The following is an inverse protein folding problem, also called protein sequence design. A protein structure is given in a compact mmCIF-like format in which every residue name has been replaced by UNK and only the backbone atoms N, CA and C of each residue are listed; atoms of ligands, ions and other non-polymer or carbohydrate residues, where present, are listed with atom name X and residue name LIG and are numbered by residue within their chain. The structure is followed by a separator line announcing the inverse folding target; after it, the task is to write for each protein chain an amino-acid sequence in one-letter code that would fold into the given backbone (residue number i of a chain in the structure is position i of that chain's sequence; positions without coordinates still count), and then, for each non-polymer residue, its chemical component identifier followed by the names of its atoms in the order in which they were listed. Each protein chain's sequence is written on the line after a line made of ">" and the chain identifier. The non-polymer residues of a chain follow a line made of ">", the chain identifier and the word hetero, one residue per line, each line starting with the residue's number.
data_IF_279380323322
#
_entry.id   IF_279380323322
#
_cell.length_a   1.000
_cell.length_b   1.000
_cell.length_c   1.000
_cell.angle_alpha   90.00
_cell.angle_beta   90.00
_cell.angle_gamma   90.00
#
_symmetry.space_group_name_H-M   'P 1'
#
loop_
_entity.id
_entity.type
_entity.pdbx_description
1 polymer ?
#
# COMPACT_ATOMS: atom_id res chain seq x y z
N UNK A 1 65.74 -11.94 33.40
CA UNK A 1 64.56 -11.33 32.55
C UNK A 1 63.39 -11.53 32.70
N UNK A 2 62.90 -11.66 34.29
CA UNK A 2 61.48 -11.45 34.84
C UNK A 2 61.31 -9.95 34.25
N UNK A 3 62.00 -8.98 34.83
CA UNK A 3 61.60 -7.50 35.23
C UNK A 3 61.18 -7.01 33.85
N UNK A 4 61.98 -7.27 32.61
CA UNK A 4 61.48 -6.87 31.26
C UNK A 4 59.84 -7.63 30.94
N UNK A 5 59.66 -8.62 31.49
CA UNK A 5 58.00 -8.94 30.99
C UNK A 5 57.00 -9.07 31.61
N UNK A 6 57.42 -7.96 33.13
CA UNK A 6 56.07 -7.28 34.25
C UNK A 6 56.19 -6.30 33.68
N UNK A 7 56.91 -5.56 33.30
CA UNK A 7 56.99 -4.22 32.42
C UNK A 7 56.24 -4.38 31.29
N UNK A 8 56.65 -5.16 30.38
CA UNK A 8 55.72 -5.57 29.18
C UNK A 8 53.96 -5.56 29.66
N UNK A 9 53.55 -6.76 30.38
CA UNK A 9 52.73 -7.28 30.88
C UNK A 9 51.60 -5.91 31.47
N UNK A 10 52.59 -4.99 32.14
CA UNK A 10 51.61 -3.55 32.68
C UNK A 10 51.60 -2.45 31.93
N UNK A 11 52.24 -2.21 30.57
CA UNK A 11 52.19 -1.27 29.36
C UNK A 11 50.56 -2.04 28.80
N UNK A 12 50.95 -3.44 28.27
CA UNK A 12 49.62 -3.87 27.87
C UNK A 12 48.42 -4.37 28.40
N UNK A 13 48.49 -4.50 30.14
CA UNK A 13 47.40 -3.95 30.65
C UNK A 13 46.56 -2.57 31.01
N UNK A 14 47.71 -1.89 30.73
CA UNK A 14 47.64 -0.37 31.35
C UNK A 14 46.83 0.30 29.52
N UNK A 15 47.46 0.28 28.36
CA UNK A 15 46.52 0.27 27.17
C UNK A 15 45.52 -0.57 26.98
N UNK A 16 45.24 -2.03 27.54
CA UNK A 16 43.58 -2.71 27.37
C UNK A 16 42.67 -1.67 27.94
N UNK A 17 43.09 -1.11 29.43
CA UNK A 17 42.58 -0.21 30.22
C UNK A 17 42.00 0.94 29.67
N UNK A 18 42.76 1.56 28.79
CA UNK A 18 42.57 2.99 28.09
C UNK A 18 41.71 2.50 27.11
N UNK A 19 41.94 1.65 25.91
CA UNK A 19 41.08 1.01 25.18
C UNK A 19 39.89 0.78 25.49
N UNK A 20 39.58 -0.32 26.68
CA UNK A 20 38.10 -0.21 27.05
C UNK A 20 37.54 1.25 27.45
N UNK A 21 38.09 1.82 28.19
CA UNK A 21 37.79 3.09 28.70
C UNK A 21 37.01 3.58 27.32
N UNK A 22 37.62 4.12 26.49
CA UNK A 22 37.28 5.01 25.15
C UNK A 22 36.44 4.23 24.39
N UNK A 23 36.59 2.91 24.58
CA UNK A 23 34.96 2.46 23.64
C UNK A 23 33.96 2.63 24.76
N UNK A 24 33.83 2.83 26.12
CA UNK A 24 33.21 2.99 26.81
C UNK A 24 32.35 4.21 26.77
N UNK A 25 33.15 4.94 27.00
CA UNK A 25 33.33 6.36 26.75
C UNK A 25 32.45 6.96 25.79
N UNK A 26 33.07 6.36 24.42
CA UNK A 26 32.09 6.54 22.97
C UNK A 26 30.60 6.06 23.27
N UNK A 27 30.55 5.09 23.51
CA UNK A 27 29.09 4.09 24.00
C UNK A 27 27.73 5.15 24.76
N UNK A 28 28.60 5.61 25.69
CA UNK A 28 28.04 6.48 26.45
C UNK A 28 27.88 7.59 26.13
N UNK A 29 28.51 7.88 25.22
CA UNK A 29 28.45 9.54 24.65
C UNK A 29 27.22 9.48 23.22
N UNK A 30 27.36 8.24 22.63
CA UNK A 30 26.54 7.89 21.62
C UNK A 30 24.84 8.05 21.78
N UNK A 31 25.38 7.31 23.15
CA UNK A 31 23.45 6.45 23.92
C UNK A 31 23.12 7.98 24.43
N UNK A 32 23.89 9.05 24.89
CA UNK A 32 23.49 9.75 25.61
C UNK A 32 23.55 11.12 24.07
N UNK A 33 23.60 10.82 22.97
CA UNK A 33 23.05 11.98 21.42
C UNK A 33 22.37 11.13 20.73
N UNK A 34 20.93 10.32 21.49
CA UNK A 34 20.26 9.73 20.68
C UNK A 34 18.84 9.51 21.64
N UNK A 35 17.87 9.96 21.25
CA UNK A 35 15.88 9.81 22.02
C UNK A 35 15.89 8.63 21.20
N UNK A 36 15.49 7.72 22.86
CA UNK A 36 14.62 6.24 22.33
C UNK A 36 13.33 6.28 22.51
N UNK A 37 12.36 5.47 21.74
CA UNK A 37 10.98 5.49 21.60
C UNK A 37 10.85 4.58 21.04
N UNK A 38 9.95 3.98 22.00
CA UNK A 38 9.22 2.53 21.68
C UNK A 38 7.34 2.96 21.30
N UNK A 39 7.33 2.32 19.82
CA UNK A 39 5.76 3.03 19.29
C UNK A 39 4.70 1.47 19.34
N UNK A 40 3.74 1.29 19.45
CA UNK A 40 2.91 0.21 19.09
C UNK A 40 2.22 0.61 17.34
N UNK A 41 2.34 -0.25 17.14
CA UNK A 41 1.44 -0.31 15.15
C UNK A 41 0.43 -1.78 15.40
N UNK A 42 -0.15 -1.66 14.44
CA UNK A 42 -1.22 -2.80 14.16
C UNK A 42 -0.56 -3.54 13.79
N UNK A 43 0.37 -3.76 12.48
CA UNK A 43 1.54 -4.65 11.98
C UNK A 43 2.92 -4.12 11.93
N UNK A 44 4.05 -5.06 11.30
CA UNK A 44 4.98 -4.39 11.11
C UNK A 44 5.80 -4.44 9.51
N UNK A 45 4.40 -4.64 9.15
CA UNK A 45 5.06 -5.74 7.79
C UNK A 45 5.87 -4.63 6.85
N UNK A 46 6.66 -4.85 6.09
CA UNK A 46 7.72 -4.06 5.39
C UNK A 46 8.58 -3.15 6.17
N UNK A 47 8.76 -3.26 7.58
CA UNK A 47 9.79 -2.45 8.60
C UNK A 47 10.49 -3.70 9.24
N UNK A 48 12.20 -3.13 8.86
CA UNK A 48 12.67 -4.11 9.87
C UNK A 48 14.09 -3.25 10.65
N UNK A 49 14.48 -4.03 11.31
CA UNK A 49 15.68 -3.61 12.20
C UNK A 49 16.83 -3.06 11.35
N UNK A 50 17.20 -1.51 11.65
CA UNK A 50 17.97 -0.43 10.32
C UNK A 50 17.52 -0.17 9.66
N UNK A 51 16.35 -0.26 9.71
CA UNK A 51 15.26 0.91 8.76
C UNK A 51 15.30 1.98 9.15
N UNK A 52 14.92 3.41 8.02
CA UNK A 52 15.04 4.56 8.75
C UNK A 52 14.26 4.98 9.50
N UNK A 53 14.05 6.43 10.57
CA UNK A 53 13.33 7.21 11.43
C UNK A 53 13.39 8.36 10.51
N UNK A 54 12.16 8.82 10.01
CA UNK A 54 12.05 10.30 9.29
C UNK A 54 11.90 11.23 9.83
N UNK A 55 11.95 12.48 9.56
CA UNK A 55 11.31 13.70 10.01
C UNK A 55 11.14 14.47 8.73
N UNK A 56 10.20 14.75 8.04
CA UNK A 56 9.64 15.51 6.92
C UNK A 56 10.73 14.68 5.77
N UNK A 57 10.60 13.35 6.02
CA UNK A 57 11.46 12.52 4.76
C UNK A 57 12.71 12.57 5.29
N UNK A 58 13.26 13.53 5.78
CA UNK A 58 14.58 13.20 6.39
C UNK A 58 15.29 12.45 7.14
N UNK A 59 16.20 11.07 7.11
CA UNK A 59 16.73 10.40 7.80
C UNK A 59 17.36 10.78 9.04
N UNK A 60 17.00 10.75 10.52
CA UNK A 60 17.21 11.08 11.51
C UNK A 60 17.35 9.89 12.65
N UNK A 61 17.37 8.76 12.21
CA UNK A 61 17.09 7.84 13.32
C UNK A 61 17.00 6.33 12.38
N UNK A 62 17.19 5.41 13.49
CA UNK A 62 16.83 3.80 12.87
C UNK A 62 16.01 3.33 14.02
N UNK A 63 15.61 2.10 12.94
CA UNK A 63 14.74 1.07 14.33
C UNK A 63 15.90 0.01 14.94
N UNK A 64 15.65 -0.65 15.84
CA UNK A 64 16.43 -0.81 16.78
C UNK A 64 15.51 -2.14 16.94
N UNK A 65 14.45 -2.54 17.60
CA UNK A 65 14.02 -4.03 17.65
C UNK A 65 12.70 -3.82 17.22
N UNK A 66 11.89 -4.72 16.68
CA UNK A 66 10.65 -5.09 16.38
C UNK A 66 9.83 -6.24 17.34
N UNK A 67 9.17 -6.31 18.03
CA UNK A 67 8.76 -7.31 18.64
C UNK A 67 7.11 -7.72 18.50
N UNK A 68 7.42 -8.62 17.54
CA UNK A 68 5.67 -8.96 17.48
C UNK A 68 4.69 -9.05 18.83
N UNK A 69 3.38 -9.10 18.66
CA UNK A 69 2.67 -9.12 19.90
C UNK A 69 1.33 -9.52 19.42
N UNK A 70 0.53 -10.31 20.08
CA UNK A 70 -1.16 -11.09 19.09
C UNK A 70 -2.11 -10.19 18.69
N UNK A 71 -1.69 -8.73 19.02
CA UNK A 71 -2.81 -7.98 18.17
C UNK A 71 -1.95 -6.44 17.79
N UNK A 72 -0.77 -6.06 17.79
CA UNK A 72 0.15 -5.49 17.44
C UNK A 72 1.20 -5.96 17.49
N UNK A 73 2.30 -4.67 16.60
CA UNK A 73 3.54 -4.97 16.98
C UNK A 73 3.99 -3.41 17.95
N UNK A 74 5.28 -3.79 19.06
CA UNK A 74 6.41 -3.11 19.37
C UNK A 74 7.31 -2.92 18.92
N UNK A 75 7.64 -1.56 18.19
CA UNK A 75 8.72 -1.63 17.88
C UNK A 75 9.48 -0.46 18.57
N UNK A 76 10.98 -0.37 18.59
CA UNK A 76 11.62 0.49 19.82
C UNK A 76 12.64 0.66 18.22
N UNK A 77 12.54 2.30 18.37
CA UNK A 77 13.69 2.94 17.18
C UNK A 77 14.40 4.26 18.11
N UNK A 78 15.76 4.76 17.54
CA UNK A 78 15.91 6.07 18.17
C UNK A 78 15.78 7.17 17.14
N UNK A 79 15.86 8.11 17.53
CA UNK A 79 16.35 9.74 16.87
C UNK A 79 17.47 10.49 16.93
N UNK A 80 18.10 11.42 16.46
CA UNK A 80 19.06 12.42 17.48
C UNK A 80 18.54 13.14 17.71
N UNK A 81 19.52 13.43 18.96
CA UNK A 81 18.89 14.60 20.15
C UNK A 81 18.78 15.88 19.45
N UNK A 82 19.74 16.25 18.38
CA UNK A 82 19.55 17.59 17.80
C UNK A 82 18.02 17.61 17.22
N UNK A 83 17.38 16.51 17.15
CA UNK A 83 16.06 17.08 16.27
C UNK A 83 14.98 17.12 17.20
N UNK A 84 14.22 18.33 17.00
CA UNK A 84 12.82 18.66 17.91
C UNK A 84 12.16 18.07 16.97
N UNK A 85 11.12 16.77 18.16
CA UNK A 85 10.10 16.03 17.91
C UNK A 85 8.47 16.81 18.91
N UNK A 86 7.36 17.11 18.73
CA UNK A 86 6.64 17.31 19.74
C UNK A 86 6.13 15.89 20.54
N UNK A 87 6.07 16.46 21.34
CA UNK A 87 5.82 15.73 22.48
C UNK A 87 4.83 14.62 22.44
N UNK A 88 3.42 14.75 21.63
CA UNK A 88 2.69 14.38 21.35
C UNK A 88 2.68 13.75 20.00
N UNK A 89 4.11 13.74 18.98
CA UNK A 89 3.51 14.05 17.71
C UNK A 89 3.40 12.29 17.63
N UNK A 90 2.87 11.60 16.30
CA UNK A 90 2.54 10.33 15.66
C UNK A 90 3.55 9.65 14.87
N UNK A 91 3.40 8.21 14.94
CA UNK A 91 4.58 7.44 13.94
C UNK A 91 3.64 7.22 12.67
N UNK A 92 4.02 6.99 11.61
CA UNK A 92 3.51 6.88 10.04
C UNK A 92 5.04 5.63 9.53
N UNK A 93 4.35 4.24 9.69
CA UNK A 93 5.32 3.45 8.82
C UNK A 93 4.46 4.06 6.97
N UNK A 94 5.82 4.64 6.58
CA UNK A 94 5.51 4.99 4.79
C UNK A 94 6.80 3.91 4.28
N UNK A 95 6.12 4.01 2.91
CA UNK A 95 6.47 2.98 2.01
C UNK A 95 7.10 4.44 1.00
N UNK A 96 8.48 4.99 1.19
CA UNK A 96 8.99 5.96 -0.08
C UNK A 96 9.25 5.61 -1.19
N UNK A 97 8.87 4.26 -1.60
CA UNK A 97 9.16 3.21 -2.75
C UNK A 97 8.73 1.89 -2.87
N UNK A 98 7.98 1.41 -3.89
CA UNK A 98 7.12 0.83 -3.57
C UNK A 98 7.47 -0.82 -3.84
N UNK A 99 9.16 -1.13 -3.69
CA UNK A 99 9.66 -1.85 -3.78
C UNK A 99 10.54 -2.37 -2.53
N UNK A 100 11.36 -1.17 -2.13
CA UNK A 100 12.47 -1.37 -0.89
C UNK A 100 11.63 -0.82 0.28
N UNK A 101 12.27 -1.23 1.79
CA UNK A 101 12.08 -1.28 2.81
C UNK A 101 11.47 0.14 3.12
N UNK A 102 10.28 -0.21 4.16
CA UNK A 102 9.71 0.79 4.63
C UNK A 102 10.54 2.01 5.65
N UNK A 103 9.92 2.98 6.02
CA UNK A 103 10.56 3.85 7.45
C UNK A 103 9.51 4.51 8.23
N UNK A 104 9.54 4.86 9.70
CA UNK A 104 8.81 5.05 10.00
C UNK A 104 9.32 6.52 10.02
N UNK A 105 7.70 7.60 9.97
CA UNK A 105 7.77 8.88 10.10
C UNK A 105 6.87 9.57 11.07
N UNK A 106 8.04 10.62 11.71
CA UNK A 106 7.45 11.86 12.74
C UNK A 106 6.68 12.33 12.57
N UNK A 107 5.68 12.84 12.65
CA UNK A 107 4.70 13.90 12.25
C UNK A 107 3.63 14.12 13.61
N UNK A 108 3.29 15.36 13.77
CA UNK A 108 3.53 16.68 12.71
C UNK A 108 5.04 16.95 13.24
N UNK A 109 6.16 17.95 12.44
CA UNK A 109 7.20 18.08 12.25
C UNK A 109 7.34 19.42 13.71
N UNK A 110 8.17 19.64 14.28
CA UNK A 110 7.85 20.49 15.49
C UNK A 110 7.90 22.07 15.47
N UNK A 111 6.14 22.50 15.42
CA UNK A 111 6.63 23.83 15.07
C UNK A 111 6.40 24.61 16.51
N UNK A 112 6.93 24.25 17.47
CA UNK A 112 6.29 24.86 19.03
C UNK A 112 6.01 24.06 20.05
N UNK A 113 6.24 23.94 21.22
CA UNK A 113 5.57 23.50 22.65
C UNK A 113 6.62 22.56 23.53
N UNK A 114 5.94 21.59 24.08
CA UNK A 114 7.11 20.31 24.69
C UNK A 114 7.53 19.53 23.52
N UNK A 115 8.39 19.14 24.11
CA UNK A 115 9.51 18.19 22.51
C UNK A 115 9.39 16.48 23.43
N UNK A 116 9.49 15.61 22.68
CA UNK A 116 8.93 14.29 23.23
C UNK A 116 10.73 13.98 23.85
N UNK A 117 10.38 13.54 24.89
CA UNK A 117 11.01 12.64 26.09
C UNK A 117 12.11 11.05 25.53
N UNK A 118 13.12 11.15 25.93
CA UNK A 118 13.69 9.80 25.92
C UNK A 118 12.75 8.70 26.53
N UNK A 119 12.56 7.67 26.19
CA UNK A 119 11.83 6.49 26.59
C UNK A 119 10.28 7.17 26.36
N UNK A 120 10.09 7.69 25.68
CA UNK A 120 8.27 7.90 25.35
C UNK A 120 7.67 6.85 24.89
N UNK A 121 6.72 7.02 24.76
CA UNK A 121 5.84 5.37 24.08
C UNK A 121 4.73 5.87 23.68
N UNK A 122 4.89 5.80 22.05
CA UNK A 122 3.31 6.54 21.08
C UNK A 122 2.57 4.96 21.62
N UNK A 123 1.31 5.66 21.82
CA UNK A 123 0.66 4.31 21.98
C UNK A 123 -0.37 4.48 20.42
N UNK A 124 -0.93 3.07 20.12
CA UNK A 124 -1.10 2.80 18.92
C UNK A 124 -2.19 3.23 17.96
N UNK A 125 -3.03 4.16 19.04
CA UNK A 125 -4.02 5.33 18.33
C UNK A 125 -3.22 6.80 17.72
N UNK A 126 -2.19 7.11 18.20
CA UNK A 126 -1.45 7.87 17.43
C UNK A 126 -0.32 6.92 16.76
N UNK A 127 -0.24 5.92 15.55
CA UNK A 127 0.27 5.46 14.89
C UNK A 127 -0.67 4.85 13.61
N UNK A 128 0.01 4.84 12.43
CA UNK A 128 -0.82 4.20 10.97
C UNK A 128 -0.05 3.23 10.57
N UNK A 129 -0.76 2.61 9.84
CA UNK A 129 0.38 1.69 9.08
C UNK A 129 -0.32 2.00 7.57
N UNK A 130 0.16 1.67 6.59
CA UNK A 130 -0.26 1.38 4.96
C UNK A 130 -1.27 0.43 5.13
N UNK A 131 -2.12 0.77 4.26
CA UNK A 131 -3.09 -0.79 3.23
C UNK A 131 -2.10 -0.78 2.76
N UNK A 132 -2.47 -2.42 2.93
CA UNK A 132 -1.63 -3.74 2.24
C UNK A 132 -2.25 -3.95 0.86
N UNK A 133 -2.06 -4.47 -0.13
CA UNK A 133 -2.59 -4.51 -1.27
C UNK A 133 -3.15 -6.05 -1.42
N UNK A 134 -3.22 -6.60 -0.49
CA UNK A 134 -4.37 -8.05 -0.19
C UNK A 134 -5.55 -7.22 0.62
N UNK A 135 -5.37 -6.10 1.28
CA UNK A 135 -6.75 -5.60 1.54
C UNK A 135 -7.82 -4.66 0.81
N UNK A 136 -6.59 -3.93 -0.27
CA UNK A 136 -7.13 -2.79 -1.28
C UNK A 136 -7.55 -3.80 -2.38
N UNK A 137 -7.03 -5.28 -2.69
CA UNK A 137 -7.91 -6.45 -3.32
C UNK A 137 -9.34 -6.80 -2.73
N UNK A 138 -9.16 -6.98 -1.53
CA UNK A 138 -10.35 -7.63 -0.38
C UNK A 138 -11.42 -6.71 -0.80
N UNK A 139 -11.32 -5.50 -0.67
CA UNK A 139 -12.18 -4.33 -0.42
C UNK A 139 -12.69 -4.24 -2.47
N UNK A 140 -12.19 -4.12 -3.38
CA UNK A 140 -12.31 -4.37 -4.62
C UNK A 140 -13.26 -5.64 -5.02
N UNK A 141 -12.82 -6.22 -4.43
CA UNK A 141 -13.76 -7.82 -4.52
C UNK A 141 -14.98 -7.38 -3.95
N UNK A 142 -15.15 -6.94 -2.65
CA UNK A 142 -16.20 -6.84 -1.76
C UNK A 142 -17.03 -5.67 -2.93
N UNK A 143 -16.34 -4.85 -3.61
CA UNK A 143 -17.25 -3.89 -4.37
C UNK A 143 -17.73 -4.68 -5.47
N UNK A 144 -16.54 -5.02 -6.12
CA UNK A 144 -17.57 -6.11 -7.56
C UNK A 144 -18.43 -6.62 -6.99
N UNK A 145 -18.15 -7.34 -5.98
CA UNK A 145 -19.61 -8.51 -5.53
C UNK A 145 -20.56 -7.67 -5.57
N UNK A 146 -20.70 -6.37 -4.90
CA UNK A 146 -22.22 -5.49 -4.79
C UNK A 146 -22.09 -4.77 -6.23
N UNK A 147 -21.37 -4.83 -7.22
CA UNK A 147 -21.65 -4.19 -8.50
C UNK A 147 -22.07 -5.35 -9.37
N UNK A 148 -21.84 -6.68 -8.79
CA UNK A 148 -21.82 -7.93 -9.83
C UNK A 148 -23.99 -8.00 -9.80
N UNK A 149 -24.37 -8.25 -11.55
CA UNK A 149 -25.59 -8.64 -11.11
C UNK A 149 -26.08 -10.13 -10.24
N UNK A 150 -26.88 -10.14 -9.20
CA UNK A 150 -27.51 -11.58 -8.70
C UNK A 150 -27.82 -12.61 -9.71
N UNK A 151 -28.23 -12.12 -11.34
CA UNK A 151 -28.39 -13.19 -12.21
C UNK A 151 -27.98 -12.87 -13.36
N UNK A 152 -27.58 -13.46 -13.90
CA UNK A 152 -27.17 -12.82 -15.95
C UNK A 152 -27.90 -12.12 -16.44
N UNK A 153 -27.89 -11.07 -16.92
CA UNK A 153 -28.90 -9.87 -17.57
C UNK A 153 -29.63 -9.07 -16.62
N UNK A 154 -29.35 -9.37 -15.46
CA UNK A 154 -30.26 -8.72 -14.02
C UNK A 154 -29.22 -7.40 -13.00
N UNK A 155 -29.61 -6.71 -12.57
CA UNK A 155 -29.24 -5.31 -11.57
C UNK A 155 -28.22 -6.01 -10.42
N UNK A 156 -27.31 -5.30 -10.29
CA UNK A 156 -26.56 -5.17 -8.92
C UNK A 156 -27.09 -4.93 -7.50
N UNK A 157 -26.96 -5.44 -6.83
CA UNK A 157 -27.24 -5.28 -5.17
C UNK A 157 -27.27 -3.46 -5.25
N UNK A 158 -26.41 -2.39 -5.67
CA UNK A 158 -26.14 -1.28 -5.43
C UNK A 158 -27.42 -0.74 -6.73
N UNK A 159 -26.99 -1.27 -7.99
CA UNK A 159 -28.36 -0.59 -8.85
C UNK A 159 -29.81 -1.31 -8.92
N UNK A 160 -29.78 -2.32 -7.62
CA UNK A 160 -31.41 -2.50 -7.12
C UNK A 160 -31.53 -1.17 -6.46
N UNK A 161 -31.12 -1.45 -5.13
CA UNK A 161 -31.12 0.22 -4.38
C UNK A 161 -31.16 1.18 -4.86
N UNK A 162 -30.84 1.86 -6.42
CA UNK A 162 -30.65 2.62 -7.03
C UNK A 162 -31.95 3.04 -7.79
N UNK A 163 -32.12 1.93 -8.22
CA UNK A 163 -33.52 1.52 -9.14
C UNK A 163 -34.75 1.93 -8.05
N UNK A 164 -34.71 1.38 -6.71
CA UNK A 164 -35.43 1.09 -5.98
C UNK A 164 -35.88 2.51 -5.64
N UNK A 165 -34.48 3.06 -5.36
CA UNK A 165 -34.83 4.97 -4.52
C UNK A 165 -34.79 5.37 -5.99
N UNK A 166 -34.72 5.57 -6.97
CA UNK A 166 -35.69 6.36 -7.88
C UNK A 166 -36.93 6.16 -8.31
N UNK A 167 -37.05 4.98 -8.48
CA UNK A 167 -38.55 4.26 -8.38
C UNK A 167 -39.57 5.03 -6.94
N UNK A 168 -39.15 5.24 -6.31
CA UNK A 168 -39.57 5.34 -4.91
C UNK A 168 -39.81 7.12 -4.86
N UNK A 169 -39.20 7.90 -5.84
CA UNK A 169 -38.67 9.37 -6.08
C UNK A 169 -39.45 9.80 -7.61
N UNK A 170 -39.40 8.86 -8.64
CA UNK A 170 -39.86 9.12 -9.64
C UNK A 170 -41.79 9.68 -9.70
N UNK A 171 -41.94 10.57 -9.92
CA UNK A 171 -43.25 11.17 -9.87
C UNK A 171 -43.37 11.85 -8.63
N UNK A 172 -42.97 11.66 -7.79
CA UNK A 172 -43.17 12.01 -6.64
C UNK A 172 -43.21 13.69 -5.96
N UNK A 173 -42.37 14.22 -7.21
CA UNK A 173 -42.55 15.64 -7.28
C UNK A 173 -43.14 16.72 -6.65
N UNK A 174 -44.60 16.43 -7.17
CA UNK A 174 -45.96 17.17 -6.87
C UNK A 174 -46.01 17.00 -5.50
N UNK A 175 -46.05 15.75 -4.65
CA UNK A 175 -46.77 14.96 -3.71
C UNK A 175 -45.38 15.50 -2.64
N UNK A 176 -44.18 15.63 -3.16
CA UNK A 176 -43.30 16.15 -1.85
C UNK A 176 -43.39 17.59 -1.82
N UNK A 177 -43.08 18.35 -3.09
CA UNK A 177 -43.77 19.86 -3.00
C UNK A 177 -45.09 19.88 -1.88
N UNK A 178 -46.53 19.58 -2.00
CA UNK A 178 -47.36 19.78 -1.91
C UNK A 178 -47.04 19.35 0.11
N UNK A 179 -46.38 18.09 0.94
CA UNK A 179 -46.32 17.66 1.42
C UNK A 179 -45.16 18.91 2.40
N UNK A 180 -44.67 19.35 2.07
CA UNK A 180 -43.74 20.73 2.45
C UNK A 180 -44.49 21.94 2.48
N UNK A 181 -45.33 22.68 1.56
CA UNK A 181 -46.18 23.39 1.59
C UNK A 181 -47.34 23.01 2.90
N UNK A 182 -47.70 21.93 3.13
CA UNK A 182 -48.85 21.11 4.01
C UNK A 182 -47.78 21.56 5.55
N UNK A 183 -46.76 20.90 5.39
CA UNK A 183 -46.15 21.04 6.61
C UNK A 183 -45.43 22.47 7.39
N UNK A 184 -45.37 23.36 6.15
CA UNK A 184 -45.13 24.67 6.35
C UNK A 184 -46.27 24.94 6.65
N UNK A 185 -47.76 24.90 6.30
CA UNK A 185 -49.10 25.64 6.57
C UNK A 185 -49.08 24.97 8.00
N UNK A 186 -49.14 23.59 8.16
CA UNK A 186 -49.66 23.36 9.73
C UNK A 186 -48.70 23.98 10.58
N UNK A 187 -47.30 24.31 10.82
CA UNK A 187 -46.21 24.93 11.13
C UNK A 187 -46.95 26.14 11.05
N UNK A 188 -47.15 27.08 10.17
CA UNK A 188 -47.71 28.79 10.41
C UNK A 188 -48.81 28.89 11.08
N UNK A 189 -50.00 28.05 10.88
CA UNK A 189 -51.25 27.75 11.17
C UNK A 189 -51.00 27.56 13.34
N UNK A 190 -50.04 26.78 13.29
CA UNK A 190 -49.41 26.43 14.43
C UNK A 190 -48.98 27.71 15.33
N UNK A 191 -48.11 28.19 14.62
CA UNK A 191 -47.19 29.61 14.79
C UNK A 191 -48.60 31.03 15.02
N UNK A 192 -49.10 30.92 14.50
CA UNK A 192 -50.58 31.94 14.09
C UNK A 192 -51.79 31.89 15.35
N UNK A 193 -51.61 30.69 16.20
CA UNK A 193 -52.74 30.33 16.68
C UNK A 193 -51.90 29.73 18.36
N UNK A 194 -50.60 30.05 18.29
CA UNK A 194 -49.96 30.05 19.37
C UNK A 194 -50.32 30.93 20.42
N UNK A 195 -50.80 31.95 19.95
CA UNK A 195 -51.23 32.92 20.65
C UNK A 195 -52.87 32.74 21.68
N UNK A 196 -53.85 31.99 20.76
CA UNK A 196 -55.08 31.43 21.15
C UNK A 196 -54.95 30.05 22.18
N UNK A 197 -53.76 29.18 21.78
CA UNK A 197 -53.71 27.84 22.21
C UNK A 197 -53.01 28.56 23.89
N UNK A 198 -52.06 28.96 24.17
CA UNK A 198 -51.44 29.59 25.21
C UNK A 198 -52.32 30.38 25.92
N UNK A 199 -53.78 31.38 25.87
CA UNK A 199 -54.93 31.80 25.92
C UNK A 199 -55.84 30.97 26.51
N UNK A 200 -55.84 29.77 25.87
CA UNK A 200 -56.88 28.84 26.59
C UNK A 200 -56.33 27.97 27.65
N UNK A 201 -55.10 27.07 27.36
CA UNK A 201 -54.09 27.19 28.33
C UNK A 201 -54.69 27.96 30.37
N UNK A 202 -53.73 29.29 29.77
CA UNK A 202 -53.89 30.07 30.96
C UNK A 202 -55.07 30.16 31.70
N UNK A 203 -56.61 30.12 30.68
CA UNK A 203 -58.14 30.46 31.05
C UNK A 203 -58.10 29.05 32.03
N UNK A 204 -57.52 27.80 31.50
CA UNK A 204 -58.18 26.10 32.41
C UNK A 204 -57.19 26.32 33.37
N UNK A 205 -56.04 26.81 33.52
CA UNK A 205 -55.33 27.26 34.86
C UNK A 205 -56.29 28.06 35.78
N UNK A 206 -56.76 28.95 35.59
CA UNK A 206 -57.65 30.18 36.14
C UNK A 206 -58.84 29.04 36.65
N UNK A 207 -59.50 28.31 36.02
CA UNK A 207 -60.41 27.28 35.83
C UNK A 207 -60.50 26.26 37.29
N UNK A 208 -59.03 26.08 37.10
CA UNK A 208 -58.12 24.63 37.94
C UNK A 208 -58.56 25.07 39.70
N UNK A 209 -57.84 26.80 39.25
CA UNK A 209 -57.43 27.75 41.10
C UNK A 209 -58.92 27.40 41.51
N UNK A 210 -59.88 27.73 40.76
CA UNK A 210 -61.52 27.68 41.09
C UNK A 210 -61.93 26.86 41.56
N UNK A 211 -61.42 25.53 41.35
CA UNK A 211 -62.18 24.03 42.09
C UNK A 211 -61.32 23.12 43.01
N UNK A 212 -60.98 24.10 43.94
CA UNK A 212 -61.01 23.62 45.73
C UNK A 212 -61.55 22.79 46.05
N UNK A 213 -61.59 21.44 45.86
CA UNK A 213 -61.98 20.39 46.71
C UNK A 213 -60.94 19.31 46.49
N UNK A 214 -59.87 18.75 45.41
CA UNK A 214 -59.26 17.17 46.40
C UNK A 214 -57.60 17.45 46.12
N UNK A 215 -57.08 18.26 47.15
CA UNK A 215 -55.76 18.94 47.49
C UNK A 215 -54.53 18.19 46.69
N UNK A 216 -55.01 16.57 46.49
CA UNK A 216 -53.24 15.45 46.05
C UNK A 216 -53.61 15.36 44.91
N UNK A 217 -54.71 15.61 43.95
CA UNK A 217 -54.87 15.54 42.68
C UNK A 217 -54.37 16.96 42.26
N UNK A 218 -54.58 17.78 42.79
CA UNK A 218 -54.45 19.23 42.68
C UNK A 218 -52.67 19.72 42.46
N UNK A 219 -52.46 19.50 43.47
CA UNK A 219 -50.63 19.49 43.73
C UNK A 219 -49.49 18.62 42.56
N UNK A 220 -49.73 17.84 42.01
CA UNK A 220 -49.36 17.00 40.92
C UNK A 220 -49.70 17.87 39.85
N UNK A 221 -51.07 17.99 39.55
CA UNK A 221 -51.46 18.80 38.33
C UNK A 221 -50.82 20.35 38.84
N UNK A 222 -50.76 20.84 39.12
CA UNK A 222 -50.30 21.94 39.18
C UNK A 222 -48.64 21.96 39.40
N UNK A 223 -48.25 21.12 40.08
CA UNK A 223 -46.75 21.16 39.57
C UNK A 223 -45.90 20.79 38.25
N UNK A 224 -47.10 19.83 37.27
CA UNK A 224 -46.49 19.89 35.51
C UNK A 224 -47.19 20.77 35.28
N UNK A 225 -48.16 21.47 35.31
CA UNK A 225 -48.82 22.15 34.59
C UNK A 225 -47.70 23.35 34.69
N UNK A 226 -47.01 24.18 36.01
CA UNK A 226 -46.41 25.23 36.10
C UNK A 226 -44.93 24.65 35.74
N UNK A 227 -44.42 23.10 35.58
CA UNK A 227 -43.49 23.55 35.16
C UNK A 227 -43.37 23.40 33.00
N UNK A 228 -44.48 22.63 32.96
CA UNK A 228 -45.07 22.97 31.39
C UNK A 228 -45.01 24.43 30.97
N UNK A 229 -45.91 25.40 31.56
CA UNK A 229 -46.09 27.06 31.58
C UNK A 229 -44.61 27.60 31.70
N UNK A 230 -43.38 26.80 32.89
CA UNK A 230 -42.29 27.76 32.71
C UNK A 230 -41.62 27.29 31.61
N UNK A 231 -41.40 26.18 30.83
CA UNK A 231 -41.18 26.46 29.89
C UNK A 231 -41.80 26.45 28.78
N UNK A 232 -43.11 27.02 28.54
CA UNK A 232 -44.03 27.16 27.54
C UNK A 232 -43.54 28.90 27.57
N UNK A 233 -43.96 29.63 28.58
CA UNK A 233 -43.94 31.11 28.89
C UNK A 233 -42.31 31.68 29.17
N UNK A 234 -41.12 30.94 29.05
CA UNK A 234 -39.90 31.57 28.51
C UNK A 234 -39.62 32.06 27.28
N UNK A 235 -40.26 31.59 26.38
CA UNK A 235 -40.41 31.72 25.13
C UNK A 235 -41.45 31.79 24.35
N UNK A 236 -42.64 32.67 23.97
CA UNK A 236 -43.92 33.16 23.55
C UNK A 236 -42.66 33.61 21.98
N UNK A 237 -42.18 34.17 22.29
CA UNK A 237 -41.58 34.33 20.79
C UNK A 237 -40.66 33.50 20.01
N UNK A 238 -39.40 32.61 20.55
CA UNK A 238 -39.09 31.83 20.27
C UNK A 238 -39.79 30.43 19.12
N UNK A 239 -40.47 30.20 19.25
CA UNK A 239 -41.67 29.48 18.98
C UNK A 239 -41.88 30.51 17.34
N UNK A 240 -42.69 31.42 17.72
CA UNK A 240 -42.93 32.57 16.90
C UNK A 240 -41.45 32.73 15.73
N UNK A 241 -40.30 32.89 16.70
CA UNK A 241 -39.57 33.22 15.66
C UNK A 241 -38.85 32.30 14.92
N UNK A 242 -39.30 30.60 15.08
CA UNK A 242 -38.09 29.66 14.47
C UNK A 242 -39.51 29.26 13.81
N UNK A 243 -40.77 29.91 13.88
CA UNK A 243 -41.70 29.58 12.33
C UNK A 243 -41.75 30.67 11.63
N UNK A 244 -41.28 31.69 11.63
CA UNK A 244 -40.98 32.88 10.64
C UNK A 244 -39.86 32.81 10.17
N UNK A 245 -38.40 32.04 10.91
CA UNK A 245 -37.45 31.45 10.69
C UNK A 245 -37.22 30.39 9.42
N UNK A 246 -38.15 29.10 9.72
CA UNK A 246 -38.64 27.82 9.40
C UNK A 246 -39.03 28.77 7.43
N UNK A 247 -40.37 29.67 7.70
CA UNK A 247 -40.47 30.11 6.36
C UNK A 247 -39.83 30.71 5.62
N UNK A 248 -38.96 31.53 6.23
CA UNK A 248 -37.53 32.19 5.62
C UNK A 248 -37.03 31.46 4.78
N UNK A 249 -36.52 30.04 5.42
CA UNK A 249 -35.62 28.69 4.94
C UNK A 249 -36.49 28.89 3.71
N UNK A 250 -37.78 28.16 3.62
CA UNK A 250 -38.53 27.52 2.96
C UNK A 250 -38.74 28.44 1.57
N UNK A 251 -38.99 29.77 1.91
CA UNK A 251 -39.19 30.31 0.29
C UNK A 251 -37.52 30.91 -0.09
N UNK A 252 -36.74 30.46 0.78
CA UNK A 252 -35.10 30.88 -0.05
C UNK A 252 -34.74 29.74 -0.39
N UNK A 253 -35.45 28.19 -0.07
CA UNK A 253 -34.88 27.31 -0.44
C UNK A 253 -35.85 27.22 -2.12
N UNK A 254 -37.03 27.25 -1.84
CA UNK A 254 -38.10 27.77 -3.13
C UNK A 254 -37.36 28.24 -3.99
N UNK A 255 -36.83 29.58 -3.90
CA UNK A 255 -36.33 30.34 -4.50
C UNK A 255 -34.47 30.10 -5.37
N UNK A 256 -33.99 29.72 -4.41
CA UNK A 256 -32.99 28.86 -4.71
C UNK A 256 -33.04 28.16 -5.86
N UNK A 257 -34.18 27.01 -5.75
CA UNK A 257 -34.67 25.71 -6.26
C UNK A 257 -35.25 26.07 -7.61
N UNK A 258 -35.73 27.41 -8.07
CA UNK A 258 -36.49 27.52 -8.86
C UNK A 258 -35.41 28.48 -9.85
N UNK A 259 -34.34 29.15 -9.43
CA UNK A 259 -33.53 29.87 -9.90
C UNK A 259 -32.50 29.44 -10.26
N UNK A 260 -32.50 27.78 -10.02
CA UNK A 260 -30.97 26.74 -10.09
C UNK A 260 -31.32 25.19 -10.95
N UNK A 261 -32.66 25.90 -11.45
CA UNK A 261 -33.15 24.19 -11.90
C UNK A 261 -32.44 24.19 -12.79
N UNK A 262 -32.04 24.83 -13.60
CA UNK A 262 -31.59 24.58 -15.19
C UNK A 262 -29.75 24.28 -14.65
N UNK A 263 -29.58 24.84 -14.25
CA UNK A 263 -28.09 24.32 -13.37
C UNK A 263 -28.03 22.94 -12.55
N UNK A 264 -28.82 22.33 -12.31
CA UNK A 264 -29.31 21.02 -11.20
C UNK A 264 -29.32 20.36 -12.55
N UNK A 265 -30.66 20.34 -13.78
CA UNK A 265 -30.47 19.78 -14.62
C UNK A 265 -29.48 19.61 -15.53
N UNK A 266 -28.88 20.77 -15.77
CA UNK A 266 -27.36 20.49 -16.52
C UNK A 266 -26.64 19.29 -15.95
N UNK A 267 -26.04 19.68 -14.59
CA UNK A 267 -25.44 18.58 -13.54
C UNK A 267 -25.60 17.30 -13.47
N UNK A 268 -27.14 16.87 -13.20
CA UNK A 268 -27.64 15.88 -13.19
C UNK A 268 -27.31 15.08 -14.83
N UNK A 269 -27.71 15.82 -15.74
CA UNK A 269 -27.40 15.55 -17.30
C UNK A 269 -25.78 14.90 -18.02
N UNK A 270 -25.24 16.05 -16.82
CA UNK A 270 -23.51 15.60 -17.05
C UNK A 270 -22.94 15.00 -16.15
N UNK A 271 -23.75 14.17 -15.07
CA UNK A 271 -23.51 13.65 -14.31
C UNK A 271 -23.72 11.66 -14.52
N UNK A 272 -24.59 12.34 -15.35
CA UNK A 272 -25.46 10.98 -15.91
C UNK A 272 -24.86 10.16 -17.29
N UNK A 273 -24.09 11.33 -18.42
CA UNK A 273 -23.55 11.24 -19.33
C UNK A 273 -21.83 10.78 -19.02
N UNK A 274 -21.20 11.34 -17.72
CA UNK A 274 -20.32 10.73 -17.05
C UNK A 274 -20.14 9.09 -16.59
N UNK A 275 -21.44 8.89 -15.91
CA UNK A 275 -21.56 7.61 -15.55
C UNK A 275 -21.63 6.83 -16.50
N UNK A 276 -22.70 7.04 -17.55
CA UNK A 276 -22.89 6.10 -18.39
C UNK A 276 -21.38 5.94 -19.44
N UNK A 277 -20.35 6.91 -20.06
CA UNK A 277 -19.63 6.86 -20.40
C UNK A 277 -18.02 5.82 -19.41
N UNK A 278 -18.50 6.24 -18.31
CA UNK A 278 -17.62 5.26 -17.32
C UNK A 278 -18.19 3.55 -17.71
N UNK A 279 -19.15 3.28 -17.31
CA UNK A 279 -19.89 2.58 -17.47
C UNK A 279 -19.34 1.45 -18.82
N UNK A 280 -19.67 2.40 -19.71
CA UNK A 280 -19.60 1.89 -21.37
C UNK A 280 -17.99 1.42 -21.53
N UNK A 281 -16.53 2.20 -20.63
CA UNK A 281 -15.50 1.81 -20.80
C UNK A 281 -15.23 0.98 -19.73
N UNK A 282 -15.86 0.45 -18.98
CA UNK A 282 -15.58 -0.69 -17.93
C UNK A 282 -14.79 -1.70 -17.99
N UNK A 283 -15.53 -2.10 -19.34
CA UNK A 283 -14.59 -3.65 -20.20
C UNK A 283 -12.90 -3.13 -20.75
N UNK A 284 -13.12 -2.00 -21.27
CA UNK A 284 -11.97 -1.48 -21.78
C UNK A 284 -10.69 -1.01 -20.60
N UNK A 285 -11.56 -0.65 -19.59
CA UNK A 285 -10.46 -0.48 -18.12
C UNK A 285 -9.97 -1.89 -17.13
N UNK A 286 -11.04 -2.99 -17.57
CA UNK A 286 -10.82 -4.16 -16.83
C UNK A 286 -9.65 -4.79 -18.20
N UNK A 287 -9.85 -4.59 -19.49
CA UNK A 287 -8.86 -5.37 -20.16
C UNK A 287 -7.62 -4.79 -20.36
N UNK A 288 -7.31 -3.52 -19.63
CA UNK A 288 -6.19 -2.83 -19.54
C UNK A 288 -5.34 -3.15 -17.95
N UNK A 289 -6.43 -3.53 -17.37
CA UNK A 289 -6.04 -4.17 -16.17
C UNK A 289 -5.34 -5.22 -16.01
N UNK A 290 -6.17 -5.96 -16.79
CA UNK A 290 -5.81 -7.43 -17.44
C UNK A 290 -4.70 -7.80 -17.55
N UNK A 291 -4.08 -7.01 -18.79
CA UNK A 291 -2.83 -6.97 -19.51
C UNK A 291 -1.81 -6.47 -19.76
N UNK A 292 -1.93 -5.16 -18.42
CA UNK A 292 -0.85 -4.45 -17.52
C UNK A 292 -0.03 -4.97 -17.34
N UNK A 293 0.12 -5.83 -16.32
CA UNK A 293 0.88 -6.69 -15.74
C UNK A 293 1.79 -7.70 -16.57
N UNK A 294 1.13 -8.52 -17.64
CA UNK A 294 1.72 -8.94 -18.77
C UNK A 294 2.83 -8.09 -19.43
N UNK A 295 2.34 -6.86 -19.66
CA UNK A 295 3.08 -5.75 -20.98
C UNK A 295 4.40 -4.99 -20.35
N UNK A 296 3.94 -4.88 -18.91
CA UNK A 296 5.37 -4.39 -17.96
C UNK A 296 6.46 -5.59 -17.56
N UNK A 297 6.05 -6.80 -17.19
CA UNK A 297 6.95 -7.83 -17.31
C UNK A 297 7.45 -8.10 -18.52
N UNK A 298 6.72 -7.77 -19.77
CA UNK A 298 7.25 -8.29 -20.96
C UNK A 298 8.35 -7.03 -21.13
N UNK A 299 8.16 -5.66 -21.00
CA UNK A 299 8.53 -4.73 -21.23
C UNK A 299 10.30 -4.76 -20.40
N UNK A 300 9.88 -5.24 -18.62
CA UNK A 300 11.11 -5.10 -17.69
C UNK A 300 12.05 -6.23 -18.87
N UNK A 301 11.51 -7.30 -19.27
CA UNK A 301 12.43 -8.75 -19.59
C UNK A 301 12.95 -7.94 -20.72
N UNK A 302 12.32 -7.41 -21.70
CA UNK A 302 13.37 -6.73 -22.96
C UNK A 302 14.00 -5.51 -22.85
N UNK A 303 13.83 -4.65 -21.75
CA UNK A 303 14.40 -3.74 -21.43
C UNK A 303 15.99 -4.02 -20.58
N UNK A 304 17.15 -3.80 -21.69
CA UNK A 304 18.52 -3.70 -21.46
C UNK A 304 18.77 -2.26 -20.58
N UNK A 305 19.28 -2.56 -19.22
CA UNK A 305 19.55 -1.23 -18.71
C UNK A 305 21.08 -0.73 -19.27
N UNK A 306 21.91 -1.67 -19.37
CA UNK A 306 22.95 -1.57 -19.62
C UNK A 306 23.10 -0.66 -21.02
N UNK A 307 22.58 -1.00 -21.91
CA UNK A 307 22.28 -0.58 -23.14
C UNK A 307 21.22 0.76 -23.57
N UNK A 308 20.40 0.72 -22.46
CA UNK A 308 19.34 1.42 -22.68
C UNK A 308 18.51 1.62 -23.83
N UNK A 309 18.22 0.05 -24.09
CA UNK A 309 17.34 0.10 -25.42
C UNK A 309 16.71 -1.32 -25.21
N UNK A 310 15.86 -1.36 -26.20
CA UNK A 310 14.58 -3.07 -26.07
C UNK A 310 15.65 -3.89 -26.92
N UNK A 311 15.79 -4.99 -25.82
CA UNK A 311 16.35 -6.08 -26.40
C UNK A 311 15.49 -7.11 -26.80
N UNK A 312 14.90 -6.73 -28.26
CA UNK A 312 14.40 -8.08 -28.72
C UNK A 312 15.41 -8.64 -29.75
N UNK A 313 14.99 -10.21 -29.63
CA UNK A 313 15.45 -11.31 -30.99
C UNK A 313 14.69 -11.30 -31.70
N UNK A 314 15.36 -11.31 -33.29
CA UNK A 314 14.30 -11.57 -34.41
C UNK A 314 14.70 -13.19 -34.38
N UNK A 315 13.36 -13.46 -33.53
CA UNK A 315 13.34 -15.28 -33.88
C UNK A 315 12.60 -15.47 -35.08
N UNK A 316 13.70 -15.68 -36.01
CA UNK A 316 13.28 -16.49 -37.16
C UNK A 316 13.20 -17.86 -36.87
N UNK A 317 12.04 -18.70 -38.03
CA UNK A 317 12.16 -20.06 -37.80
C UNK A 317 13.93 -20.66 -37.85
N UNK A 318 14.52 -20.80 -37.03
CA UNK A 318 15.52 -21.41 -37.50
C UNK A 318 16.03 -23.12 -37.45
N UNK A 319 16.80 -23.13 -37.92
CA UNK A 319 17.11 -25.03 -37.82
C UNK A 319 15.95 -25.80 -37.21
N UNK A 320 15.58 -25.23 -36.00
CA UNK A 320 14.70 -26.02 -35.42
C UNK A 320 13.04 -26.70 -35.94
N UNK A 321 12.95 -25.84 -37.05
CA UNK A 321 12.49 -26.92 -38.24
C UNK A 321 13.30 -26.39 -39.52
N UNK A 322 13.84 -27.17 -40.00
CA UNK A 322 14.80 -27.17 -41.02
C UNK A 322 13.76 -27.28 -42.46
N UNK A 323 12.63 -28.04 -42.85
CA UNK A 323 11.87 -28.29 -43.43
C UNK A 323 11.08 -27.25 -43.77
N UNK A 324 10.57 -26.45 -42.63
CA UNK A 324 10.11 -25.06 -43.07
C UNK A 324 10.90 -23.88 -43.18
N UNK A 325 12.11 -24.21 -43.12
CA UNK A 325 13.30 -23.14 -43.32
C UNK A 325 13.54 -23.41 -44.89
N UNK A 326 14.19 -24.57 -45.00
CA UNK A 326 14.64 -24.69 -46.29
C UNK A 326 13.62 -24.76 -47.33
N UNK A 327 12.76 -25.31 -47.61
CA UNK A 327 11.71 -25.60 -48.17
C UNK A 327 10.20 -24.06 -48.40
N UNK A 328 10.24 -23.26 -47.36
CA UNK A 328 9.77 -21.79 -47.19
C UNK A 328 10.70 -20.81 -48.13
N UNK A 329 12.38 -20.98 -47.78
CA UNK A 329 12.69 -20.13 -48.94
C UNK A 329 12.69 -20.39 -50.22
N UNK A 330 13.04 -21.96 -50.52
CA UNK A 330 12.37 -22.19 -52.07
C UNK A 330 10.93 -21.77 -52.33
N UNK A 331 10.23 -21.60 -51.90
CA UNK A 331 8.64 -21.30 -51.67
C UNK A 331 8.73 -19.79 -51.98
N UNK A 332 9.77 -18.79 -51.27
CA UNK A 332 10.04 -17.38 -51.71
C UNK A 332 11.11 -17.38 -52.14
N UNK A 333 12.19 -18.46 -53.24
CA UNK A 333 12.62 -17.83 -54.57
C UNK A 333 12.01 -17.99 -55.31
N UNK A 334 11.11 -18.79 -55.69
CA UNK A 334 10.70 -19.34 -56.71
C UNK A 334 9.85 -18.40 -57.27
N UNK A 335 9.67 -17.90 -58.82
CA UNK A 335 8.94 -16.46 -59.31
C UNK A 335 8.39 -17.31 -59.99
N UNK A 336 7.73 -18.57 -59.99
CA UNK A 336 6.47 -19.00 -60.62
C UNK A 336 6.64 -20.77 -59.94
N UNK A 337 5.14 -21.10 -59.81
CA UNK A 337 4.91 -22.47 -58.85
C UNK A 337 5.44 -22.83 -57.90
N UNK A 338 5.99 -21.89 -56.43
CA UNK A 338 6.39 -21.65 -55.49
C UNK A 338 6.30 -22.34 -54.71
N UNK A 339 4.84 -22.54 -54.33
CA UNK A 339 3.57 -23.64 -53.62
C UNK A 339 4.20 -25.21 -54.26
N UNK A 340 4.20 -25.62 -55.54
CA UNK A 340 3.88 -26.53 -56.23
C UNK A 340 5.67 -27.07 -55.79
N UNK A 341 6.78 -26.60 -55.75
CA UNK A 341 8.53 -26.13 -55.82
C UNK A 341 8.89 -26.65 -54.28
N UNK A 342 8.07 -25.94 -53.28
CA UNK A 342 7.68 -26.18 -51.84
C UNK A 342 7.37 -27.39 -51.69
N UNK A 343 6.32 -27.79 -52.11
CA UNK A 343 5.61 -29.12 -51.83
C UNK A 343 6.32 -30.41 -51.84
N UNK A 344 6.56 -30.53 -53.03
CA UNK A 344 8.04 -31.30 -53.89
C UNK A 344 9.18 -31.43 -52.99
N UNK A 345 9.63 -29.93 -52.56
CA UNK A 345 11.26 -29.99 -51.54
C UNK A 345 10.82 -31.01 -49.98
N UNK A 346 9.43 -30.56 -49.74
CA UNK A 346 8.53 -31.33 -48.25
C UNK A 346 8.65 -32.56 -48.27
N UNK A 347 8.39 -33.57 -49.74
CA UNK A 347 7.95 -34.65 -50.36
C UNK A 347 9.36 -35.55 -50.04
N UNK A 348 10.26 -34.72 -50.83
CA UNK A 348 12.01 -35.58 -50.91
C UNK A 348 12.92 -35.33 -49.58
N UNK A 349 12.64 -33.79 -48.83
CA UNK A 349 13.58 -33.68 -47.86
C UNK A 349 13.21 -33.92 -46.36
N UNK A 350 11.71 -34.03 -46.47
CA UNK A 350 10.98 -34.30 -44.97
C UNK A 350 11.72 -35.72 -44.74
N UNK A 351 11.99 -36.81 -45.20
CA UNK A 351 12.34 -38.09 -44.94
C UNK A 351 14.00 -38.50 -44.25
N UNK A 352 14.73 -37.52 -44.73
CA UNK A 352 16.29 -37.17 -44.88
C UNK A 352 16.12 -36.16 -43.72
N UNK A 353 15.88 -35.43 -43.41
CA UNK A 353 15.92 -34.19 -42.73
C UNK A 353 15.16 -33.60 -41.28
N UNK A 354 13.91 -34.76 -41.38
CA UNK A 354 13.25 -34.59 -40.55
C UNK A 354 13.39 -34.68 -39.10
N UNK A 355 14.91 -35.13 -38.85
CA UNK A 355 15.66 -35.43 -37.57
C UNK A 355 16.96 -34.78 -37.01
N UNK A 356 17.13 -33.79 -38.32
CA UNK A 356 18.14 -33.09 -37.69
C UNK A 356 17.93 -31.55 -37.50
N UNK A 357 17.27 -31.17 -36.03
CA UNK A 357 16.80 -30.40 -35.61
C UNK A 357 17.83 -29.69 -34.60
N UNK A 358 18.55 -28.16 -34.93
CA UNK A 358 19.29 -27.74 -34.50
C UNK A 358 18.94 -26.40 -34.04
N UNK A 359 18.49 -25.75 -33.13
CA UNK A 359 18.81 -24.35 -32.91
C UNK A 359 20.15 -23.94 -33.26
N UNK A 360 20.25 -23.37 -33.95
CA UNK A 360 21.59 -22.58 -34.22
C UNK A 360 22.75 -23.54 -35.12
N UNK A 361 22.91 -23.63 -36.65
CA UNK A 361 23.96 -24.00 -37.08
C UNK A 361 25.31 -24.11 -35.62
N UNK A 362 26.11 -25.24 -35.85
CA UNK A 362 27.32 -25.85 -35.25
C UNK A 362 28.32 -24.83 -35.65
N UNK A 363 28.39 -23.95 -36.37
CA UNK A 363 29.50 -22.25 -36.54
C UNK A 363 29.28 -21.80 -35.61
N UNK A 364 29.57 -21.63 -34.64
CA UNK A 364 29.40 -21.09 -33.29
C UNK A 364 29.92 -19.90 -33.39
N UNK A 365 29.10 -18.83 -33.74
CA UNK A 365 28.95 -17.84 -33.93
C UNK A 365 27.39 -17.09 -33.39
N UNK A 366 26.95 -17.15 -32.49
CA UNK A 366 25.91 -15.93 -32.42
C UNK A 366 26.48 -14.41 -32.80
N UNK A 367 25.33 -14.26 -33.64
CA UNK A 367 26.18 -12.79 -34.36
C UNK A 367 25.07 -11.28 -33.80
N UNK A 368 24.76 -11.69 -32.40
CA UNK A 368 24.20 -11.28 -32.17
C UNK A 368 23.86 -11.42 -30.24
N UNK A 369 25.09 -11.39 -29.65
CA UNK A 369 25.41 -11.47 -28.38
C UNK A 369 25.73 -9.85 -28.24
N UNK A 370 24.31 -9.50 -27.52
CA UNK A 370 25.01 -8.09 -26.84
C UNK A 370 25.72 -8.31 -25.11
N UNK A 371 26.65 -7.42 -24.81
CA UNK A 371 27.00 -7.14 -23.92
C UNK A 371 25.51 -7.69 -22.48
N UNK A 372 25.69 -8.72 -21.54
CA UNK A 372 24.61 -8.58 -21.00
C UNK A 372 25.06 -8.50 -19.23
N UNK A 373 26.14 -8.17 -19.11
CA UNK A 373 26.55 -8.09 -17.96
C UNK A 373 27.93 -6.72 -18.04
N UNK A 374 27.85 -6.02 -17.32
CA UNK A 374 29.19 -5.07 -16.93
C UNK A 374 30.43 -5.76 -16.35
N UNK A 375 31.54 -5.69 -16.14
CA UNK A 375 32.04 -6.53 -15.33
C UNK A 375 31.87 -6.20 -13.53
N UNK A 376 31.30 -4.99 -13.74
CA UNK A 376 31.30 -4.85 -11.81
C UNK A 376 29.41 -5.36 -11.63
N UNK A 377 28.84 -6.08 -12.28
CA UNK A 377 27.82 -6.73 -12.39
C UNK A 377 27.36 -8.10 -12.34
N UNK A 378 28.69 -8.82 -12.44
CA UNK A 378 28.83 -10.47 -12.57
C UNK A 378 29.96 -10.73 -11.34
N UNK A 379 29.32 -11.39 -10.40
CA UNK A 379 30.06 -12.12 -9.05
C UNK A 379 30.78 -13.82 -9.42
N UNK A 380 31.84 -14.06 -9.55
CA UNK A 380 31.98 -15.08 -10.04
C UNK A 380 31.88 -15.73 -8.89
N UNK A 381 31.68 -17.07 -8.61
CA UNK A 381 31.41 -18.16 -7.57
C UNK A 381 32.79 -18.54 -7.17
N UNK A 382 33.86 -18.72 -8.02
CA UNK A 382 35.53 -19.17 -7.59
C UNK A 382 36.02 -17.49 -8.16
N UNK A 383 37.15 -17.06 -7.53
CA UNK A 383 38.23 -16.15 -7.45
C UNK A 383 38.78 -16.67 -9.21
N UNK A 384 38.96 -17.97 -9.33
CA UNK A 384 39.37 -18.32 -10.27
C UNK A 384 39.07 -18.02 -11.85
N UNK A 385 37.61 -17.83 -11.76
CA UNK A 385 36.91 -17.52 -12.68
C UNK A 385 36.90 -16.36 -12.84
N UNK A 386 37.53 -15.26 -12.57
CA UNK A 386 37.52 -13.77 -13.05
C UNK A 386 38.32 -14.57 -13.79
N UNK A 387 38.01 -13.18 -15.27
CA UNK A 387 39.02 -12.99 -16.35
C UNK A 387 40.34 -12.43 -15.90
N UNK A 388 40.51 -11.43 -14.80
CA UNK A 388 41.70 -10.90 -14.01
C UNK A 388 42.40 -12.02 -13.03
N UNK A 389 41.95 -12.95 -12.97
CA UNK A 389 42.41 -14.05 -12.03
C UNK A 389 44.25 -14.28 -12.13
N UNK A 390 45.26 -13.43 -11.60
CA UNK A 390 46.34 -14.47 -11.86
C UNK A 390 47.17 -15.36 -10.42
N UNK A 391 46.79 -16.85 -11.03
CA UNK A 391 47.02 -17.50 -9.69
C UNK A 391 48.24 -17.03 -9.52
N UNK A 392 48.35 -17.68 -7.80
CA UNK A 392 49.64 -17.75 -6.89
C UNK A 392 50.67 -17.89 -7.03
N UNK A 393 51.69 -17.37 -7.35
CA UNK A 393 52.96 -18.39 -7.81
C UNK A 393 53.64 -19.05 -7.04
N UNK A 394 53.86 -20.11 -6.64
CA UNK A 394 54.19 -21.21 -6.29
C UNK A 394 55.47 -20.37 -5.57
N UNK A 395 55.86 -19.98 -4.93
CA UNK A 395 56.74 -19.73 -4.33
C UNK A 395 57.59 -20.78 -3.45
N UNK A 396 58.16 -21.92 -4.30
CA UNK A 396 58.93 -23.41 -4.19
C UNK A 396 58.35 -24.31 -4.79
N UNK A 397 59.70 -24.54 -5.27
CA UNK A 397 59.50 -26.12 -6.53
C UNK A 397 59.07 -27.13 -5.29
N UNK A 398 58.81 -28.08 -5.86
CA UNK A 398 58.20 -28.87 -4.75
C UNK A 398 59.75 -29.72 -4.30
N UNK A 399 59.89 -30.20 -3.51
CA UNK A 399 61.06 -30.77 -2.78
C UNK A 399 61.14 -31.97 -3.45
N UNK A 400 62.03 -32.64 -4.37
CA UNK A 400 62.28 -34.19 -5.13
C UNK A 400 61.63 -35.25 -4.10
N UNK A 401 62.00 -35.08 -2.58
CA UNK A 401 62.09 -36.12 -1.76
C UNK A 401 60.73 -36.59 -1.63
N UNK A 402 59.67 -36.49 -1.60
CA UNK A 402 58.54 -37.35 -1.35
C UNK A 402 57.45 -37.41 -2.44
N UNK A 403 58.35 -38.39 -3.21
CA UNK A 403 57.29 -39.76 -3.96
C UNK A 403 57.05 -40.57 -2.63
N UNK A 404 56.11 -40.44 -2.39
CA UNK A 404 55.06 -41.23 -1.18
C UNK A 404 54.64 -42.68 -2.16
N UNK A 405 55.61 -43.81 -1.77
CA UNK A 405 55.53 -44.60 -2.50
C UNK A 405 54.79 -45.51 -2.01
N UNK A 406 53.17 -45.79 -1.82
CA UNK A 406 52.49 -46.83 -1.35
C UNK A 406 52.13 -48.17 -2.06
N UNK A 407 52.35 -48.87 -0.81
CA UNK A 407 52.33 -50.57 -0.48
C UNK A 407 51.74 -51.29 -1.57
N UNK A 408 51.53 -51.87 -2.56
CA UNK A 408 50.01 -51.99 -3.39
C UNK A 408 49.51 -53.32 -2.61
N UNK A 409 50.10 -54.00 -1.44
CA UNK A 409 49.64 -55.08 -0.49
C UNK A 409 48.47 -54.39 0.19
N UNK A 410 48.17 -53.27 0.43
CA UNK A 410 47.85 -52.54 1.04
C UNK A 410 46.39 -52.12 0.65
N UNK A 411 45.90 -52.67 -0.42
CA UNK A 411 44.73 -52.30 -1.43
C UNK A 411 44.00 -51.20 -1.11
N UNK A 412 42.49 -50.93 -1.77
CA UNK A 412 41.66 -49.96 -1.95
C UNK A 412 41.91 -48.96 -0.42
N UNK A 413 42.04 -49.51 0.52
CA UNK A 413 41.73 -49.06 1.87
C UNK A 413 43.26 -48.17 1.95
N UNK A 414 44.59 -48.55 1.34
CA UNK A 414 45.43 -47.98 1.82
C UNK A 414 45.80 -46.86 0.96
N UNK A 415 45.18 -46.84 -0.25
CA UNK A 415 45.14 -45.74 -1.42
C UNK A 415 44.53 -44.21 -0.62
N UNK A 416 43.22 -44.92 0.11
CA UNK A 416 42.09 -43.28 0.62
C UNK A 416 42.65 -42.58 1.98
N UNK A 417 43.73 -42.93 2.77
CA UNK A 417 44.20 -42.41 3.92
C UNK A 417 45.25 -41.75 3.48
N UNK A 418 45.54 -40.42 3.67
CA UNK A 418 46.86 -39.52 4.02
C UNK A 418 47.32 -39.65 5.15
N UNK A 419 48.57 -40.08 5.03
CA UNK A 419 49.55 -40.26 6.31
C UNK A 419 49.74 -39.22 7.16
N UNK A 420 49.22 -39.36 8.51
CA UNK A 420 49.82 -38.40 9.31
C UNK A 420 47.89 -37.85 10.10
N UNK A 421 47.18 -38.03 9.75
CA UNK A 421 46.01 -38.10 11.03
C UNK A 421 46.21 -38.89 12.23
N UNK A 422 46.63 -38.66 13.13
CA UNK A 422 46.54 -38.92 14.45
C UNK A 422 47.58 -37.92 15.85
N UNK A 423 46.26 -37.75 16.30
CA UNK A 423 46.87 -36.86 17.37
C UNK A 423 47.01 -35.70 17.59
#
# INVERSE_FOLDING_TARGET
>A
MTTKLRRARSVLATALVLVAGVILAMRTADAAARTTVVAYFDNSNGVFAGDDVLIRGVPVGKIVKIEPQPLRAKISFWFDRKYRVPADAAAAILSPQLVTGRAIQLTPPYAGGPTMADGTVIPQERTVVPVEWDDLRAQLQRLTALLQPTRPGGVSTLGALINTAADNLRGQGATIRDTIIKLSQAISALGDHSKDIFSTVTNLSTLVTALHDSADLLERLNHNLAAVTSLLADGPDKIGQAAEDLNAVVADVGSFAAEHREAIGTASDKLASITTALVDSLDDIKQTLHISPTVLQNFNNIFEPANGALTGALAGNNMANPIAFLCGAIQAASRLGGEQAAKLCVQYLAPIVKNRQYNYPPLGANLFVGAQARPNEVTYSEDWLRPDYVAPVADTPPDPAAAVTVDPATGLRGMMMPPGGGS
#
